data_IF_989799985313
#
_entry.id   IF_989799985313
#
_cell.length_a   1.000
_cell.length_b   1.000
_cell.length_c   1.000
_cell.angle_alpha   90.00
_cell.angle_beta   90.00
_cell.angle_gamma   90.00
#
_symmetry.space_group_name_H-M   'P 1'
#
loop_
_entity.id
_entity.type
_entity.pdbx_description
1 polymer ?
#
# COMPACT_ATOMS: atom_id res chain seq x y z
N UNK A 1 13.06 0.05 12.41
CA UNK A 1 14.69 -0.26 11.19
C UNK A 1 15.27 0.50 11.22
N UNK A 2 14.87 2.11 10.61
CA UNK A 2 15.33 3.29 10.62
C UNK A 2 16.55 3.28 11.47
N UNK A 3 16.56 3.33 12.75
CA UNK A 3 17.52 3.84 13.82
C UNK A 3 18.49 2.67 14.11
N UNK A 4 17.98 1.65 14.05
CA UNK A 4 19.22 0.32 13.87
C UNK A 4 20.27 0.65 12.86
N UNK A 5 19.75 1.21 11.39
CA UNK A 5 20.75 1.37 10.09
C UNK A 5 21.42 2.07 10.71
N UNK A 6 21.02 3.38 11.00
CA UNK A 6 21.82 4.66 11.33
C UNK A 6 23.04 4.27 12.16
N UNK A 7 22.58 3.36 13.40
CA UNK A 7 23.62 2.90 14.37
C UNK A 7 24.78 2.19 13.83
N UNK A 8 24.20 1.42 12.72
CA UNK A 8 25.27 0.66 11.77
C UNK A 8 26.25 1.68 11.11
N UNK A 9 25.83 2.72 10.91
CA UNK A 9 26.80 3.82 9.84
C UNK A 9 25.92 3.97 8.45
N UNK A 10 24.50 3.19 8.39
CA UNK A 10 23.58 3.05 7.04
C UNK A 10 22.61 4.66 7.17
N UNK A 11 22.64 5.45 6.71
CA UNK A 11 22.01 6.67 6.40
C UNK A 11 20.57 6.26 5.46
N UNK A 12 19.45 6.13 6.05
CA UNK A 12 18.52 5.95 5.21
C UNK A 12 17.39 6.50 5.42
N UNK A 13 16.22 7.09 4.67
CA UNK A 13 15.44 7.94 4.60
C UNK A 13 14.07 7.52 4.39
N UNK A 14 13.13 7.77 5.14
CA UNK A 14 11.90 7.33 5.67
C UNK A 14 10.78 7.72 4.41
N UNK A 15 10.28 6.74 3.52
CA UNK A 15 9.10 6.84 2.35
C UNK A 15 8.06 6.32 3.00
N UNK A 16 7.17 7.43 2.47
CA UNK A 16 5.86 6.61 2.82
C UNK A 16 5.27 6.49 1.16
N UNK A 17 5.41 5.06 1.19
CA UNK A 17 5.16 4.89 -0.69
C UNK A 17 3.84 4.44 -1.44
N UNK A 18 2.96 4.14 -0.56
CA UNK A 18 1.49 4.31 -0.88
C UNK A 18 0.76 5.77 -1.54
N UNK A 19 0.22 5.36 -2.75
CA UNK A 19 -0.61 6.63 -3.32
C UNK A 19 -1.21 7.42 -2.31
N UNK A 20 -1.57 8.80 -2.34
CA UNK A 20 -1.57 9.63 -1.19
C UNK A 20 -1.93 10.71 -2.43
N UNK A 21 -3.30 11.11 -2.38
CA UNK A 21 -3.60 12.10 -3.18
C UNK A 21 -4.12 13.55 -2.12
N UNK A 22 -3.53 14.47 -1.99
CA UNK A 22 -3.88 15.60 -1.01
C UNK A 22 -5.27 16.16 -1.49
N UNK A 23 -5.38 16.06 -3.17
CA UNK A 23 -6.26 16.66 -3.70
C UNK A 23 -7.32 15.98 -3.53
N UNK A 24 -7.56 14.41 -3.45
CA UNK A 24 -8.73 13.43 -2.90
C UNK A 24 -9.04 13.88 -1.47
N UNK A 25 -7.71 13.77 -0.62
CA UNK A 25 -8.10 13.78 0.92
C UNK A 25 -8.79 15.11 0.95
N UNK A 26 -8.56 16.85 0.30
CA UNK A 26 -9.48 17.62 0.35
C UNK A 26 -10.50 17.47 -0.17
N UNK A 27 -10.97 16.93 -1.45
CA UNK A 27 -12.52 16.95 -1.61
C UNK A 27 -13.04 15.92 -0.90
N UNK A 28 -12.70 14.83 -0.07
CA UNK A 28 -13.07 14.17 1.22
C UNK A 28 -13.51 14.96 1.90
N UNK A 29 -12.54 15.71 2.54
CA UNK A 29 -12.84 16.70 3.96
C UNK A 29 -13.70 17.54 3.16
N UNK A 30 -13.56 17.94 2.38
CA UNK A 30 -15.04 18.78 1.84
C UNK A 30 -16.68 18.34 1.44
N UNK A 31 -16.11 17.10 0.66
CA UNK A 31 -17.60 16.36 0.89
C UNK A 31 -18.33 15.72 2.49
N UNK A 32 -17.48 15.10 3.43
CA UNK A 32 -17.68 15.31 4.86
C UNK A 32 -17.97 16.93 5.30
N UNK A 33 -17.37 17.87 5.05
CA UNK A 33 -18.25 19.19 5.76
C UNK A 33 -19.50 19.37 5.02
N UNK A 34 -19.96 19.04 3.96
CA UNK A 34 -20.55 19.53 3.55
C UNK A 34 -22.52 18.77 3.98
N UNK A 35 -21.93 17.12 3.97
CA UNK A 35 -23.07 16.56 3.85
C UNK A 35 -22.87 15.95 5.67
N UNK A 36 -22.01 15.82 6.27
CA UNK A 36 -21.49 15.02 7.80
C UNK A 36 -21.44 15.12 9.11
N UNK A 37 -22.59 16.64 9.17
CA UNK A 37 -22.07 17.28 10.39
C UNK A 37 -22.57 16.43 11.26
N UNK A 38 -23.18 15.29 11.07
CA UNK A 38 -24.12 14.67 12.05
C UNK A 38 -23.84 13.52 12.39
N UNK A 39 -22.87 12.50 11.63
CA UNK A 39 -22.57 11.03 11.89
C UNK A 39 -21.40 10.74 12.19
N UNK A 40 -20.92 9.33 12.99
CA UNK A 40 -20.00 8.96 13.30
C UNK A 40 -18.74 8.64 12.24
N UNK A 41 -17.66 8.55 12.49
CA UNK A 41 -16.70 8.91 11.48
C UNK A 41 -16.68 7.27 10.61
N UNK A 42 -17.14 6.37 11.33
CA UNK A 42 -17.25 4.84 10.89
C UNK A 42 -18.08 5.32 9.86
N UNK A 43 -19.85 5.57 10.19
CA UNK A 43 -20.57 5.35 8.93
C UNK A 43 -20.47 6.46 7.96
N UNK A 44 -19.75 7.49 7.64
CA UNK A 44 -19.24 8.36 6.98
C UNK A 44 -18.03 7.72 6.01
N UNK A 45 -17.00 6.78 6.51
CA UNK A 45 -16.36 6.16 5.68
C UNK A 45 -17.01 4.86 4.97
N UNK A 46 -17.95 4.06 5.78
CA UNK A 46 -18.90 2.89 4.87
C UNK A 46 -19.41 3.77 3.49
N UNK A 47 -20.21 5.00 4.12
CA UNK A 47 -20.80 5.57 2.47
C UNK A 47 -19.85 5.81 1.94
N UNK A 48 -18.86 6.30 1.73
CA UNK A 48 -18.12 7.21 1.37
C UNK A 48 -17.36 5.84 0.41
N UNK A 49 -17.50 5.01 0.91
CA UNK A 49 -16.93 3.67 0.56
C UNK A 49 -18.27 3.13 -0.65
N UNK A 50 -19.21 3.03 -0.10
CA UNK A 50 -20.55 2.71 -0.87
C UNK A 50 -20.65 3.40 -1.84
N UNK A 51 -20.31 5.37 -1.91
CA UNK A 51 -20.45 5.97 -3.19
C UNK A 51 -19.63 5.69 -3.85
N UNK A 52 -18.83 5.73 -3.27
CA UNK A 52 -17.25 5.10 -4.68
C UNK A 52 -17.05 4.07 -5.44
N UNK A 53 -17.75 2.99 -4.88
CA UNK A 53 -17.54 1.70 -5.69
C UNK A 53 -19.31 1.74 -6.25
N UNK A 54 -20.37 2.48 -6.08
CA UNK A 54 -21.49 3.09 -7.41
C UNK A 54 -21.16 3.54 -8.43
N UNK A 55 -20.29 4.73 -7.83
CA UNK A 55 -19.45 5.82 -9.16
C UNK A 55 -18.77 4.68 -10.37
N UNK A 56 -17.36 4.28 -9.51
CA UNK A 56 -16.68 2.97 -10.53
C UNK A 56 -17.30 1.85 -10.58
N UNK A 57 -18.27 1.44 -10.22
CA UNK A 57 -18.97 0.54 -11.18
C UNK A 57 -19.27 0.92 -12.66
N UNK A 58 -19.28 2.09 -12.92
CA UNK A 58 -19.42 2.63 -14.25
C UNK A 58 -17.72 2.11 -14.93
N UNK A 59 -17.74 1.70 -16.39
CA UNK A 59 -16.44 0.75 -16.78
C UNK A 59 -15.72 2.34 -17.81
N UNK A 60 -16.26 3.71 -18.16
CA UNK A 60 -16.01 4.83 -17.97
C UNK A 60 -14.94 5.19 -17.19
N UNK A 61 -15.89 5.55 -15.69
CA UNK A 61 -15.30 6.32 -14.54
C UNK A 61 -14.14 5.85 -14.61
N UNK A 62 -14.35 4.12 -13.93
CA UNK A 62 -13.37 3.46 -13.86
C UNK A 62 -12.15 3.26 -14.46
N UNK A 63 -11.90 3.85 -15.34
CA UNK A 63 -11.11 3.64 -16.66
C UNK A 63 -10.66 5.52 -15.92
N UNK A 64 -11.16 6.22 -16.40
CA UNK A 64 -10.35 7.58 -15.59
C UNK A 64 -10.14 7.77 -14.35
N UNK A 65 -10.91 7.07 -13.71
CA UNK A 65 -10.34 7.31 -12.02
C UNK A 65 -8.73 6.45 -12.06
N UNK A 66 -8.86 4.92 -12.65
CA UNK A 66 -7.62 4.79 -12.64
C UNK A 66 -6.06 5.21 -13.50
N UNK A 67 -6.65 5.74 -14.65
CA UNK A 67 -5.57 6.50 -15.45
C UNK A 67 -5.31 7.85 -14.57
N UNK A 68 -5.95 8.19 -13.84
CA UNK A 68 -5.69 9.48 -13.28
C UNK A 68 -4.86 9.24 -11.48
N UNK A 69 -5.14 7.91 -11.01
CA UNK A 69 -4.16 7.29 -10.16
C UNK A 69 -2.66 7.03 -10.79
N UNK A 70 -2.41 6.54 -11.91
CA UNK A 70 -1.51 6.03 -12.19
C UNK A 70 -0.64 7.14 -12.56
N UNK A 71 -1.02 8.04 -13.27
CA UNK A 71 -0.54 8.97 -13.70
C UNK A 71 -0.14 9.98 -12.28
N UNK A 72 -0.66 10.17 -11.26
CA UNK A 72 -0.45 11.09 -10.19
C UNK A 72 0.42 9.90 -9.33
N UNK A 73 0.23 8.64 -9.38
CA UNK A 73 1.16 8.15 -8.82
C UNK A 73 2.56 7.87 -9.46
N UNK A 74 2.53 8.12 -10.49
CA UNK A 74 4.20 8.09 -11.23
C UNK A 74 4.49 9.30 -11.04
N UNK A 75 4.06 10.52 -10.60
CA UNK A 75 4.40 12.05 -10.28
C UNK A 75 4.74 11.44 -9.01
N UNK A 76 4.41 10.78 -8.19
CA UNK A 76 4.53 10.62 -6.81
C UNK A 76 5.98 10.09 -6.85
N UNK A 77 5.80 8.94 -7.20
CA UNK A 77 6.88 7.46 -7.70
C UNK A 77 8.70 8.75 -7.89
N UNK A 78 8.25 9.52 -8.99
CA UNK A 78 9.16 10.14 -9.87
C UNK A 78 9.94 10.74 -8.96
N UNK A 79 9.26 11.36 -7.77
CA UNK A 79 9.69 12.61 -6.88
C UNK A 79 10.16 12.49 -5.68
N UNK A 80 9.30 10.78 -5.29
CA UNK A 80 9.59 10.28 -3.23
C UNK A 80 10.32 9.22 -3.44
N UNK A 81 10.57 8.20 -5.03
CA UNK A 81 11.42 7.21 -4.88
C UNK A 81 12.50 7.39 -5.87
N UNK A 82 12.28 8.05 -6.64
CA UNK A 82 13.84 8.05 -7.92
C UNK A 82 14.29 9.21 -7.78
N UNK A 83 13.95 10.35 -7.22
CA UNK A 83 15.41 11.58 -6.94
C UNK A 83 15.93 11.44 -5.45
N UNK A 84 15.38 10.89 -4.55
CA UNK A 84 16.11 10.35 -3.50
C UNK A 84 17.41 8.86 -3.75
N UNK A 85 16.98 7.69 -4.85
CA UNK A 85 17.89 6.78 -5.11
C UNK A 85 18.91 7.32 -5.91
N UNK A 86 18.50 8.13 -7.07
CA UNK A 86 19.68 9.27 -7.58
C UNK A 86 20.41 9.54 -7.00
N UNK A 87 20.15 10.44 -5.89
CA UNK A 87 21.02 10.82 -5.33
C UNK A 87 21.55 10.08 -4.05
N UNK A 88 21.82 8.62 -4.22
CA UNK A 88 22.47 7.76 -3.43
C UNK A 88 21.80 7.65 -2.45
N UNK A 89 21.04 8.02 -1.85
CA UNK A 89 20.19 7.49 -0.88
C UNK A 89 19.35 6.12 -0.75
N UNK A 90 19.60 5.66 0.85
CA UNK A 90 19.03 4.13 0.94
C UNK A 90 17.60 4.45 1.21
N UNK A 91 16.37 3.75 0.62
CA UNK A 91 15.06 3.74 1.37
C UNK A 91 15.11 3.20 1.99
N UNK A 92 13.83 3.09 2.97
CA UNK A 92 12.70 2.39 3.68
C UNK A 92 11.45 3.20 3.39
N UNK A 93 11.15 2.12 2.62
CA UNK A 93 9.61 2.48 1.97
C UNK A 93 8.27 1.96 2.89
N UNK A 94 7.32 2.32 3.71
CA UNK A 94 6.21 2.23 4.34
C UNK A 94 5.32 2.09 3.39
N UNK A 95 5.20 0.68 2.96
CA UNK A 95 3.94 0.42 1.98
C UNK A 95 4.64 0.49 0.84
N UNK A 96 4.34 0.24 -0.19
CA UNK A 96 5.22 0.30 -1.85
C UNK A 96 4.02 0.33 -2.92
N UNK A 97 4.68 0.03 -4.29
CA UNK A 97 3.50 0.30 -5.25
C UNK A 97 2.40 -1.32 -5.44
N UNK A 98 2.89 -2.15 -4.34
CA UNK A 98 1.90 -3.42 -4.51
C UNK A 98 0.70 -2.84 -3.83
N UNK A 99 1.06 -2.04 -2.69
CA UNK A 99 -0.02 -1.67 -1.93
C UNK A 99 -0.95 -0.72 -3.13
N UNK A 100 -0.77 0.06 -3.54
CA UNK A 100 -1.49 0.93 -4.34
C UNK A 100 -2.29 -0.16 -5.56
N UNK A 101 -1.64 -0.94 -6.10
CA UNK A 101 -2.48 -1.87 -7.12
C UNK A 101 -3.19 -2.39 -6.39
N UNK A 102 -3.15 -3.40 -5.32
CA UNK A 102 -3.79 -4.01 -4.24
C UNK A 102 -5.04 -2.99 -4.13
N UNK A 103 -5.10 -2.04 -3.28
CA UNK A 103 -6.28 -1.38 -3.69
C UNK A 103 -7.34 -0.79 -4.65
N UNK A 104 -6.60 -0.68 -6.11
CA UNK A 104 -7.10 -0.29 -7.01
C UNK A 104 -8.17 -1.71 -7.54
N UNK A 105 -7.43 -2.85 -7.04
CA UNK A 105 -7.74 -4.24 -7.78
C UNK A 105 -9.38 -4.64 -6.77
N UNK A 106 -9.14 -4.36 -5.52
CA UNK A 106 -10.33 -4.59 -4.68
C UNK A 106 -11.50 -3.58 -4.86
N UNK A 107 -10.90 -1.99 -4.79
CA UNK A 107 -12.06 -0.99 -4.70
C UNK A 107 -12.71 -1.16 -6.56
N UNK A 108 -11.86 -1.55 -7.43
CA UNK A 108 -12.62 -1.78 -8.73
C UNK A 108 -13.14 -2.60 -9.09
N UNK A 109 -12.48 -3.94 -8.39
CA UNK A 109 -13.31 -5.59 -8.82
C UNK A 109 -12.63 -5.91 -10.08
N UNK A 110 -11.04 -5.81 -9.98
CA UNK A 110 -10.57 -6.02 -10.99
C UNK A 110 -10.55 -7.70 -11.44
N UNK A 111 -10.20 -8.01 -12.93
CA UNK A 111 -10.20 -9.21 -12.94
C UNK A 111 -8.41 -9.54 -12.67
N UNK A 112 -8.27 -10.93 -12.62
CA UNK A 112 -6.45 -11.05 -12.04
C UNK A 112 -5.79 -10.76 -13.45
N UNK A 113 -5.98 -10.75 -14.90
CA UNK A 113 -5.34 -9.89 -15.68
C UNK A 113 -5.34 -8.58 -15.32
N UNK A 114 -6.09 -7.76 -15.69
CA UNK A 114 -6.06 -6.19 -15.31
C UNK A 114 -5.11 -6.48 -14.52
N UNK A 115 -5.27 -6.65 -12.78
CA UNK A 115 -4.41 -6.63 -11.64
C UNK A 115 -3.09 -6.50 -12.13
N UNK A 116 -2.70 -7.44 -12.56
CA UNK A 116 -1.74 -8.10 -13.30
C UNK A 116 -0.53 -6.93 -14.29
N UNK A 117 -1.29 -6.70 -15.02
CA UNK A 117 -0.88 -5.64 -16.03
C UNK A 117 -0.52 -4.16 -15.42
N UNK A 118 -1.53 -3.89 -14.05
CA UNK A 118 -1.87 -2.71 -13.27
C UNK A 118 -0.03 -2.67 -12.64
N UNK A 119 -0.09 -3.60 -11.95
CA UNK A 119 0.84 -3.65 -10.97
C UNK A 119 2.16 -3.85 -11.89
N UNK A 120 2.34 -4.77 -13.10
CA UNK A 120 3.64 -4.78 -13.75
C UNK A 120 3.50 -3.04 -14.48
N UNK A 121 3.14 -2.28 -14.33
CA UNK A 121 2.66 -1.10 -15.03
C UNK A 121 3.56 -0.08 -14.02
N UNK A 122 3.04 -0.63 -13.16
CA UNK A 122 3.87 0.16 -11.26
C UNK A 122 5.07 -0.26 -11.08
N UNK A 123 5.53 -1.91 -11.19
CA UNK A 123 6.72 -2.25 -11.20
C UNK A 123 7.85 -1.55 -11.66
N UNK A 124 7.21 -1.20 -13.06
CA UNK A 124 8.32 -0.23 -14.39
C UNK A 124 8.52 0.92 -13.85
N UNK A 125 7.85 1.49 -13.50
CA UNK A 125 7.78 3.19 -13.18
C UNK A 125 8.70 3.17 -11.73
N UNK A 126 8.55 1.95 -11.00
CA UNK A 126 9.16 2.33 -9.70
C UNK A 126 10.78 1.80 -9.44
N UNK A 127 11.53 2.07 -8.48
CA UNK A 127 12.90 1.59 -8.62
C UNK A 127 12.47 0.55 -7.44
N UNK A 128 13.34 -1.09 -8.45
CA UNK A 128 13.40 -2.16 -7.83
C UNK A 128 13.83 -2.39 -6.50
N UNK A 129 12.82 -2.81 -5.66
CA UNK A 129 13.28 -3.05 -4.24
C UNK A 129 14.32 -4.12 -4.44
N UNK A 130 15.36 -3.90 -3.40
CA UNK A 130 16.43 -4.47 -2.89
C UNK A 130 15.79 -6.12 -2.01
N UNK A 131 15.09 -5.78 -1.01
CA UNK A 131 14.33 -6.55 -0.02
C UNK A 131 12.65 -5.62 -0.01
N UNK A 132 11.40 -6.53 -0.42
CA UNK A 132 10.46 -6.54 0.45
C UNK A 132 9.49 -7.12 1.24
N UNK A 133 9.07 -6.73 1.76
CA UNK A 133 8.17 -7.46 3.08
C UNK A 133 6.68 -7.62 3.08
N UNK A 134 6.13 -9.09 3.43
CA UNK A 134 4.94 -9.20 3.64
C UNK A 134 4.59 -9.64 4.63
N UNK A 135 4.00 -8.27 5.46
CA UNK A 135 3.92 -9.13 7.15
C UNK A 135 2.09 -9.71 6.92
N UNK A 136 2.68 -11.19 7.00
CA UNK A 136 1.22 -11.62 6.94
C UNK A 136 0.67 -11.78 8.45
N UNK A 137 -0.47 -11.40 8.70
CA UNK A 137 -1.43 -11.31 9.92
C UNK A 137 -2.79 -12.16 9.86
N UNK A 138 -2.83 -13.19 10.28
CA UNK A 138 -4.32 -13.78 10.37
C UNK A 138 -5.58 -12.70 10.59
N UNK A 139 -6.48 -12.89 9.62
CA UNK A 139 -7.77 -11.85 9.35
C UNK A 139 -8.48 -12.11 10.91
N UNK A 140 -8.20 -13.23 11.42
CA UNK A 140 -9.22 -12.88 13.31
C UNK A 140 -8.33 -12.14 13.75
N UNK A 141 -7.12 -11.85 13.74
CA UNK A 141 -6.11 -10.60 14.65
C UNK A 141 -6.13 -9.34 13.82
N UNK A 142 -5.79 -9.04 12.92
CA UNK A 142 -6.11 -7.98 12.37
C UNK A 142 -7.34 -7.27 12.24
N UNK A 143 -8.35 -8.13 12.17
CA UNK A 143 -9.77 -7.71 12.78
C UNK A 143 -9.63 -7.06 14.00
N UNK A 144 -9.47 -8.09 15.14
CA UNK A 144 -9.35 -7.58 15.90
C UNK A 144 -8.27 -6.38 16.86
N UNK A 145 -7.41 -6.43 16.10
CA UNK A 145 -6.56 -5.30 15.94
C UNK A 145 -7.51 -3.60 15.69
N UNK A 146 -8.45 -3.65 14.89
CA UNK A 146 -8.80 -2.41 14.21
C UNK A 146 -9.94 -2.80 14.06
N UNK A 147 -10.35 -1.52 14.89
CA UNK A 147 -11.95 -1.23 14.58
C UNK A 147 -13.06 -0.38 13.15
N UNK A 148 -11.88 -0.32 12.28
CA UNK A 148 -11.88 0.35 10.92
C UNK A 148 -12.45 -0.36 9.55
N UNK A 149 -12.16 -1.22 9.79
CA UNK A 149 -11.99 -2.27 9.11
C UNK A 149 -13.48 -2.51 8.24
N UNK A 150 -13.77 -2.22 7.01
CA UNK A 150 -14.82 -2.32 6.26
C UNK A 150 -15.94 -3.17 6.25
N UNK A 151 -15.39 -4.54 6.08
CA UNK A 151 -15.81 -5.50 6.27
C UNK A 151 -14.67 -6.99 6.14
N UNK A 152 -15.32 -8.03 6.49
CA UNK A 152 -14.62 -9.55 6.72
C UNK A 152 -13.90 -9.45 4.87
N UNK A 153 -14.48 -9.62 4.13
CA UNK A 153 -14.52 -10.04 2.71
C UNK A 153 -13.35 -8.90 2.40
N UNK A 154 -13.63 -7.61 2.41
CA UNK A 154 -12.32 -6.72 1.95
C UNK A 154 -11.46 -7.19 2.73
N UNK A 155 -11.06 -7.72 3.94
CA UNK A 155 -9.87 -8.01 4.58
C UNK A 155 -9.46 -9.00 3.20
N UNK A 156 -10.10 -10.10 3.82
CA UNK A 156 -9.89 -11.37 3.08
C UNK A 156 -9.54 -11.40 1.42
N UNK A 157 -10.22 -10.29 0.30
CA UNK A 157 -9.77 -10.22 -1.22
C UNK A 157 -7.84 -9.65 -0.73
N UNK A 158 -7.95 -8.95 -0.02
CA UNK A 158 -6.62 -8.37 0.36
C UNK A 158 -5.53 -9.27 0.72
N UNK A 159 -5.85 -9.72 1.54
CA UNK A 159 -4.86 -10.81 2.01
C UNK A 159 -4.40 -12.02 0.48
N UNK A 160 -5.11 -12.46 0.31
CA UNK A 160 -5.14 -13.36 -0.74
C UNK A 160 -4.48 -12.54 -2.20
N UNK A 161 -4.79 -11.58 -2.49
CA UNK A 161 -3.89 -10.30 -3.12
C UNK A 161 -2.63 -10.47 -2.77
N UNK A 162 -2.19 -10.04 -1.23
CA UNK A 162 -0.81 -10.44 -0.60
C UNK A 162 -0.28 -11.58 -0.88
N UNK A 163 -0.81 -12.60 -0.60
CA UNK A 163 -0.13 -13.53 -0.63
C UNK A 163 -0.02 -13.99 -1.73
N UNK A 164 -0.59 -13.96 -2.86
CA UNK A 164 -0.27 -14.08 -4.18
C UNK A 164 1.05 -13.19 -4.75
N UNK A 165 0.74 -12.10 -4.64
CA UNK A 165 1.84 -10.68 -4.70
C UNK A 165 3.13 -11.50 -4.39
N UNK A 166 3.37 -11.86 -3.09
CA UNK A 166 4.50 -12.30 -2.42
C UNK A 166 5.24 -13.77 -3.09
N UNK A 167 4.01 -14.45 -3.37
CA UNK A 167 4.72 -15.65 -3.60
C UNK A 167 5.21 -15.20 -5.47
N UNK A 168 4.40 -14.42 -6.07
CA UNK A 168 4.98 -14.15 -7.51
C UNK A 168 6.10 -13.46 -7.83
N UNK A 169 6.14 -12.37 -6.35
CA UNK A 169 7.69 -11.42 -6.93
C UNK A 169 8.89 -12.19 -5.92
N UNK A 170 8.57 -13.25 -5.14
CA UNK A 170 9.26 -13.38 -3.98
C UNK A 170 9.98 -12.13 -2.76
N UNK A 171 8.54 -12.22 -2.30
CA UNK A 171 8.80 -11.21 -0.78
C UNK A 171 8.90 -12.06 0.10
N UNK A 172 9.56 -11.31 1.16
CA UNK A 172 9.98 -11.86 2.33
C UNK A 172 8.92 -12.25 3.18
N UNK A 173 8.12 -13.23 3.30
CA UNK A 173 7.26 -13.18 4.68
C UNK A 173 6.92 -12.87 5.56
N UNK A 174 7.11 -12.37 6.92
CA UNK A 174 7.07 -11.88 8.11
C UNK A 174 5.95 -12.16 9.07
N UNK A 175 6.07 -13.45 10.06
CA UNK A 175 4.22 -13.75 10.39
C UNK A 175 4.43 -12.65 11.75
N UNK A 176 3.46 -11.53 11.19
CA UNK A 176 3.01 -10.64 12.32
C UNK A 176 2.05 -10.68 13.43
N UNK A 177 1.54 -11.89 13.60
CA UNK A 177 1.15 -12.53 15.10
C UNK A 177 1.91 -12.42 15.99
N UNK A 178 3.71 -12.87 15.47
CA UNK A 178 4.75 -13.11 16.26
C UNK A 178 4.94 -11.66 17.25
N UNK A 179 5.93 -11.69 18.77
CA UNK A 179 6.05 -10.47 19.49
C UNK A 179 6.94 -9.11 17.70
N UNK A 180 6.72 -8.15 18.46
CA UNK A 180 7.01 -7.58 17.62
C UNK A 180 8.90 -7.21 17.43
N UNK A 181 9.14 -7.39 18.73
CA UNK A 181 10.68 -7.84 18.72
C UNK A 181 11.10 -8.79 17.51
N UNK A 182 10.53 -10.08 17.72
CA UNK A 182 10.99 -10.97 16.86
C UNK A 182 10.91 -10.77 14.94
N UNK A 183 10.00 -9.98 14.77
CA UNK A 183 9.62 -9.85 13.70
C UNK A 183 10.57 -8.86 13.26
N UNK A 184 11.40 -7.60 13.97
CA UNK A 184 12.20 -6.94 13.61
C UNK A 184 13.51 -7.59 13.66
N UNK A 185 13.68 -8.33 14.35
CA UNK A 185 14.73 -9.29 14.13
C UNK A 185 15.24 -9.68 12.65
N UNK A 186 13.73 -10.88 12.17
CA UNK A 186 13.76 -11.17 11.42
C UNK A 186 13.35 -10.13 10.41
N UNK A 187 12.98 -9.15 9.92
CA UNK A 187 13.40 -8.02 9.03
C UNK A 187 14.75 -7.57 8.80
N UNK A 188 15.50 -7.68 9.78
CA UNK A 188 17.10 -7.02 10.07
C UNK A 188 17.56 -7.79 9.27
N UNK A 189 17.41 -9.63 9.62
CA UNK A 189 18.05 -10.30 9.31
C UNK A 189 17.86 -10.43 7.82
N UNK A 190 16.98 -10.59 6.95
CA UNK A 190 16.78 -10.39 5.36
C UNK A 190 17.36 -9.19 5.18
N UNK A 191 17.45 -8.40 5.54
CA UNK A 191 17.85 -6.90 5.41
C UNK A 191 19.68 -6.86 4.85
N UNK A 192 20.06 -7.56 5.91
CA UNK A 192 21.44 -7.68 6.06
C UNK A 192 22.05 -8.40 5.11
N UNK A 193 21.18 -9.91 4.84
CA UNK A 193 21.80 -11.07 3.71
C UNK A 193 21.62 -10.61 2.44
N UNK A 194 20.53 -8.97 2.33
CA UNK A 194 21.16 -8.59 0.55
C UNK A 194 22.33 -7.31 0.73
N UNK A 195 22.63 -7.03 1.69
CA UNK A 195 23.49 -6.30 1.62
C UNK A 195 24.91 -6.84 1.15
N UNK A 196 25.03 -8.22 1.73
CA UNK A 196 26.62 -8.71 1.68
C UNK A 196 26.19 -10.04 0.59
N UNK A 197 25.21 -9.68 -0.19
CA UNK A 197 25.29 -10.40 -1.57
C UNK A 197 25.58 -9.54 -2.89
#
# INVERSE_FOLDING_TARGET
>A
MQTTLRDMGIECEYVWARFGSALVDKVVALYKKFILETRSDQESVREFSRIKARVLSRRPVAILYTLFVVVAYAWQILWKLWLPRILGKNLICDRYVYDTAIDLAVDLGYSRETFLKLLEAFLWLAPRPNVAFYIAVPETVAFSRKDDIPSPEYLSRRTQLYEYVAALYGLAVLDGSMEISTVHMLAKRAVLEKMEA
#
